data_IF_903512206810
#
_entry.id   IF_903512206810
#
_cell.length_a   1.000
_cell.length_b   1.000
_cell.length_c   1.000
_cell.angle_alpha   90.00
_cell.angle_beta   90.00
_cell.angle_gamma   90.00
#
_symmetry.space_group_name_H-M   'P 1'
#
loop_
_entity.id
_entity.type
_entity.pdbx_description
1 polymer ?
#
# COMPACT_ATOMS: atom_id res chain seq x y z
N UNK A 1 -31.26 13.45 -2.66
CA UNK A 1 -30.24 13.17 -2.86
C UNK A 1 -28.96 13.89 -3.64
N UNK A 2 -28.43 14.93 -3.17
CA UNK A 2 -27.81 15.45 -4.21
C UNK A 2 -26.59 13.83 -5.10
N UNK A 3 -26.60 13.81 -6.19
CA UNK A 3 -25.39 13.05 -6.54
C UNK A 3 -24.05 13.82 -6.38
N UNK A 4 -23.19 13.03 -5.81
CA UNK A 4 -22.04 13.18 -5.49
C UNK A 4 -21.14 13.32 -6.90
N UNK A 5 -20.17 14.15 -6.88
CA UNK A 5 -18.99 14.84 -8.65
C UNK A 5 -18.60 13.68 -8.62
N UNK A 6 -18.15 13.46 -10.27
CA UNK A 6 -18.04 12.08 -11.53
C UNK A 6 -16.41 11.89 -10.43
N UNK A 7 -15.48 12.50 -10.13
CA UNK A 7 -14.29 12.72 -9.27
C UNK A 7 -14.49 11.59 -8.11
N UNK A 8 -15.29 11.99 -7.27
CA UNK A 8 -15.64 11.38 -6.20
C UNK A 8 -15.55 9.64 -6.44
N UNK A 9 -16.50 9.49 -7.45
CA UNK A 9 -17.13 8.28 -7.69
C UNK A 9 -15.51 7.24 -8.40
N UNK A 10 -14.13 7.65 -8.78
CA UNK A 10 -13.61 7.57 -9.27
C UNK A 10 -12.13 7.24 -8.19
N UNK A 11 -12.32 8.40 -7.34
CA UNK A 11 -11.61 8.24 -6.25
C UNK A 11 -11.73 7.29 -5.57
N UNK A 12 -13.43 6.79 -5.37
CA UNK A 12 -13.78 6.00 -4.51
C UNK A 12 -13.09 3.94 -4.83
N UNK A 13 -13.40 4.28 -6.20
CA UNK A 13 -12.85 3.08 -6.58
C UNK A 13 -11.34 3.01 -6.98
N UNK A 14 -10.82 4.00 -6.90
CA UNK A 14 -8.97 4.09 -6.61
C UNK A 14 -8.63 3.17 -5.14
N UNK A 15 -9.27 4.02 -4.44
CA UNK A 15 -9.32 3.73 -2.70
C UNK A 15 -9.00 2.89 -2.16
N UNK A 16 -10.74 1.57 -3.00
CA UNK A 16 -10.97 0.17 -2.70
C UNK A 16 -9.91 -0.44 -3.50
N UNK A 17 -9.83 0.01 -4.49
CA UNK A 17 -9.06 -1.37 -5.16
C UNK A 17 -6.99 -1.07 -4.28
N UNK A 18 -6.90 0.13 -4.25
CA UNK A 18 -5.62 0.62 -3.10
C UNK A 18 -5.75 -0.36 -1.82
N UNK A 19 -6.68 -0.34 -1.05
CA UNK A 19 -6.77 -1.01 0.55
C UNK A 19 -6.93 -2.12 0.33
N UNK A 20 -7.99 -3.07 -1.22
CA UNK A 20 -7.77 -4.57 -1.29
C UNK A 20 -6.53 -4.96 -1.79
N UNK A 21 -5.77 -4.35 -2.75
CA UNK A 21 -4.17 -4.77 -3.17
C UNK A 21 -3.29 -5.05 -1.64
N UNK A 22 -3.26 -3.54 -0.84
CA UNK A 22 -2.63 -3.98 0.36
C UNK A 22 -3.20 -4.96 1.13
N UNK A 23 -3.85 -5.17 1.28
CA UNK A 23 -4.45 -6.73 2.42
C UNK A 23 -4.37 -7.68 1.64
N UNK A 24 -4.62 -7.86 0.25
CA UNK A 24 -4.51 -9.44 -0.24
C UNK A 24 -3.03 -9.86 -0.34
N UNK A 25 -2.33 -8.49 -0.79
CA UNK A 25 -0.42 -8.84 -0.80
C UNK A 25 -0.19 -9.48 0.76
N UNK A 26 -0.03 -8.67 1.40
CA UNK A 26 0.24 -8.78 3.21
C UNK A 26 -0.32 -10.54 3.33
N UNK A 27 -1.81 -10.59 3.12
CA UNK A 27 -2.35 -11.83 3.81
C UNK A 27 -1.76 -12.82 2.52
N UNK A 28 -1.70 -12.91 1.39
CA UNK A 28 -0.84 -14.02 0.72
C UNK A 28 0.50 -14.07 0.77
N UNK A 29 1.33 -13.17 1.44
CA UNK A 29 2.52 -13.32 1.60
C UNK A 29 2.64 -13.89 3.03
N UNK A 30 2.14 -13.58 4.25
CA UNK A 30 1.61 -14.50 4.93
C UNK A 30 1.59 -15.13 5.09
N UNK A 31 0.83 -16.21 4.31
CA UNK A 31 0.07 -17.44 4.23
C UNK A 31 1.40 -18.25 3.48
N UNK A 32 2.27 -17.64 2.40
CA UNK A 32 3.42 -18.24 1.88
C UNK A 32 4.23 -18.60 2.16
N UNK A 33 4.83 -17.69 3.07
CA UNK A 33 6.28 -17.55 3.95
C UNK A 33 5.34 -18.87 5.19
N UNK A 34 4.33 -18.64 6.24
CA UNK A 34 4.06 -19.75 6.49
C UNK A 34 4.17 -21.21 5.90
N UNK A 35 3.82 -21.16 4.79
CA UNK A 35 4.04 -22.57 4.41
C UNK A 35 5.18 -22.74 3.73
N UNK A 36 6.41 -22.17 3.66
CA UNK A 36 7.29 -22.44 3.86
C UNK A 36 8.55 -22.66 5.25
N UNK A 37 7.77 -21.89 6.23
CA UNK A 37 8.85 -21.77 7.48
C UNK A 37 8.07 -23.12 8.88
N UNK A 38 6.87 -23.27 7.94
CA UNK A 38 5.93 -24.25 9.23
C UNK A 38 5.19 -23.36 10.51
N UNK A 39 4.11 -24.09 10.44
CA UNK A 39 2.79 -23.30 11.68
C UNK A 39 3.68 -23.04 12.70
N UNK A 40 4.68 -23.34 13.25
CA UNK A 40 5.03 -22.84 14.54
C UNK A 40 5.96 -21.48 14.23
N UNK A 41 6.01 -21.09 12.99
CA UNK A 41 6.44 -19.70 12.69
C UNK A 41 5.38 -18.45 12.37
N UNK A 42 4.34 -19.12 12.50
CA UNK A 42 2.84 -18.41 12.19
C UNK A 42 2.71 -17.32 12.69
N UNK A 43 3.06 -17.08 14.24
CA UNK A 43 2.72 -15.99 14.97
C UNK A 43 3.98 -14.77 14.86
N UNK A 44 5.26 -15.66 14.85
CA UNK A 44 6.01 -14.33 14.13
C UNK A 44 6.36 -13.76 13.11
N UNK A 45 5.51 -14.46 12.11
CA UNK A 45 5.69 -14.43 10.15
C UNK A 45 4.73 -13.24 10.28
N UNK A 46 3.31 -13.03 10.99
CA UNK A 46 1.91 -12.27 11.18
C UNK A 46 2.56 -10.77 12.34
N UNK A 47 3.30 -11.31 12.41
CA UNK A 47 3.69 -10.22 13.88
C UNK A 47 4.76 -9.43 12.92
N UNK A 48 5.76 -9.75 11.96
CA UNK A 48 6.87 -9.18 11.06
C UNK A 48 6.11 -8.64 10.15
N UNK A 49 4.90 -9.22 9.41
CA UNK A 49 4.53 -8.31 8.45
C UNK A 49 3.69 -7.75 8.82
N UNK A 50 2.99 -7.44 9.86
CA UNK A 50 2.19 -6.46 10.89
C UNK A 50 2.85 -5.39 10.64
N UNK A 51 3.95 -5.39 11.79
CA UNK A 51 4.99 -4.28 11.99
C UNK A 51 5.90 -3.70 10.38
N UNK A 52 5.98 -4.39 9.65
CA UNK A 52 6.73 -3.72 8.61
C UNK A 52 5.33 -3.07 7.80
N UNK A 53 4.27 -3.52 7.85
CA UNK A 53 3.18 -2.83 6.97
C UNK A 53 3.01 -1.39 7.90
N UNK A 54 2.91 -1.49 9.01
CA UNK A 54 2.63 -0.03 9.66
C UNK A 54 3.40 0.80 9.96
N UNK A 55 4.48 0.52 10.05
CA UNK A 55 6.11 1.81 10.39
C UNK A 55 6.29 2.47 9.53
N UNK A 56 6.02 2.66 8.30
CA UNK A 56 6.18 3.53 7.32
C UNK A 56 4.93 4.33 7.54
N UNK A 57 4.07 3.47 8.02
CA UNK A 57 2.53 5.27 8.09
C UNK A 57 3.37 5.78 9.26
N UNK A 58 3.59 5.05 10.58
CA UNK A 58 4.04 6.10 11.36
C UNK A 58 4.96 7.04 11.49
N UNK A 59 6.13 6.60 10.46
CA UNK A 59 7.66 7.27 10.81
C UNK A 59 7.24 8.04 9.71
N UNK A 60 6.62 8.02 8.30
CA UNK A 60 6.68 9.13 7.18
C UNK A 60 5.33 9.84 7.13
N UNK A 61 4.06 9.74 8.20
CA UNK A 61 2.83 9.77 7.95
C UNK A 61 3.54 11.58 7.91
N UNK A 62 3.91 12.35 8.77
CA UNK A 62 4.26 14.29 8.60
C UNK A 62 4.57 14.05 7.34
N UNK A 63 6.17 13.44 7.18
CA UNK A 63 6.65 14.06 5.74
C UNK A 63 5.77 13.89 4.50
N UNK A 64 4.80 12.83 4.26
CA UNK A 64 3.97 12.70 3.62
C UNK A 64 3.15 13.90 3.63
N UNK A 65 2.59 14.51 4.66
CA UNK A 65 1.13 15.37 4.95
C UNK A 65 2.09 16.36 3.60
N UNK A 66 3.04 16.82 4.50
CA UNK A 66 3.86 18.40 3.80
C UNK A 66 4.50 17.83 2.53
N UNK A 67 4.65 16.75 2.18
CA UNK A 67 4.74 16.71 0.35
C UNK A 67 3.27 16.97 -0.35
N UNK A 68 2.60 16.14 0.54
CA UNK A 68 1.03 16.51 -0.75
C UNK A 68 0.71 18.11 -0.12
N UNK A 69 0.95 19.21 0.72
CA UNK A 69 0.54 20.65 0.80
C UNK A 69 1.54 20.63 -0.31
N UNK A 70 2.99 20.59 -1.15
CA UNK A 70 3.57 21.16 -1.88
C UNK A 70 3.74 20.71 -3.19
N UNK A 71 2.63 19.94 -3.60
CA UNK A 71 2.61 19.13 -4.85
C UNK A 71 1.61 18.96 -5.01
N UNK A 72 0.88 19.36 -6.47
CA UNK A 72 -0.36 18.49 -7.11
C UNK A 72 -0.89 17.23 -6.62
N UNK A 73 -1.84 17.37 -5.84
CA UNK A 73 -2.63 15.81 -5.34
C UNK A 73 -3.00 14.65 -6.52
N UNK A 74 -3.46 15.09 -7.42
CA UNK A 74 -4.13 14.73 -8.43
C UNK A 74 -2.86 13.89 -9.27
N UNK A 75 -1.40 14.83 -9.16
CA UNK A 75 0.12 14.27 -9.72
C UNK A 75 0.62 13.37 -8.91
N UNK A 76 0.51 13.33 -7.26
CA UNK A 76 0.93 12.58 -6.40
C UNK A 76 -0.28 11.20 -6.25
N UNK A 77 -1.68 10.95 -6.29
CA UNK A 77 -2.03 9.86 -6.36
C UNK A 77 -1.47 9.33 -7.73
N UNK A 78 -1.66 9.80 -8.76
CA UNK A 78 -1.19 9.26 -10.03
C UNK A 78 0.10 8.21 -10.32
N UNK A 79 1.52 9.31 -9.61
CA UNK A 79 2.60 8.71 -9.34
C UNK A 79 2.35 7.41 -8.45
N UNK A 80 1.84 7.60 -7.20
CA UNK A 80 1.66 6.22 -6.30
C UNK A 80 1.59 5.46 -6.73
N UNK A 81 -0.15 5.64 -7.70
CA UNK A 81 -0.52 3.96 -8.34
C UNK A 81 0.17 3.44 -9.21
N UNK A 82 1.05 4.32 -9.81
CA UNK A 82 1.83 3.99 -10.60
C UNK A 82 3.49 3.13 -10.11
N UNK A 83 3.77 3.58 -9.01
CA UNK A 83 4.46 2.72 -8.19
C UNK A 83 4.10 1.85 -7.42
N UNK A 84 2.85 1.39 -7.22
CA UNK A 84 2.13 0.30 -6.42
C UNK A 84 2.16 -0.81 -7.75
N UNK A 85 1.48 -0.34 -8.87
CA UNK A 85 1.83 -1.23 -10.20
C UNK A 85 3.30 -1.78 -10.38
N UNK A 86 4.51 -1.14 -10.26
CA UNK A 86 5.44 -1.64 -10.04
C UNK A 86 6.20 -2.33 -8.99
N UNK A 87 5.91 -1.96 -8.02
CA UNK A 87 5.89 -2.56 -6.99
C UNK A 87 5.39 -4.31 -6.82
N UNK A 88 4.42 -3.80 -7.36
CA UNK A 88 3.10 -5.50 -7.16
C UNK A 88 3.45 -6.53 -8.75
N UNK A 89 4.20 -5.69 -9.64
CA UNK A 89 5.22 -6.39 -10.31
C UNK A 89 6.03 -7.71 -10.23
N UNK A 90 6.95 -6.58 -9.13
CA UNK A 90 8.30 -6.90 -8.90
C UNK A 90 8.30 -7.96 -7.81
N UNK A 91 6.86 -7.57 -7.11
CA UNK A 91 6.14 -8.67 -6.17
C UNK A 91 5.90 -10.35 -6.52
N UNK A 92 4.86 -9.99 -7.63
CA UNK A 92 4.82 -11.18 -8.02
C UNK A 92 5.93 -11.90 -8.29
N UNK A 93 7.27 -11.07 -9.43
CA UNK A 93 8.48 -12.45 -9.20
C UNK A 93 8.84 -13.32 -8.06
N UNK A 94 8.92 -12.05 -6.66
CA UNK A 94 9.31 -12.85 -5.39
C UNK A 94 8.28 -13.88 -5.09
N UNK A 95 7.03 -13.70 -5.20
CA UNK A 95 6.17 -14.22 -4.95
C UNK A 95 6.60 -16.13 -5.92
N UNK A 96 6.75 -15.96 -7.32
CA UNK A 96 7.43 -16.82 -7.80
C UNK A 96 8.69 -17.43 -7.70
N UNK A 97 9.56 -16.87 -6.82
CA UNK A 97 10.45 -17.19 -6.44
C UNK A 97 11.03 -17.62 -5.10
N UNK A 98 9.39 -17.76 -4.59
CA UNK A 98 9.44 -18.20 -3.28
C UNK A 98 10.13 -17.02 -2.44
N UNK A 99 10.92 -16.30 -2.49
CA UNK A 99 11.96 -15.21 -1.85
C UNK A 99 11.25 -14.49 -0.81
N UNK A 100 11.31 -14.48 0.24
CA UNK A 100 11.13 -14.41 1.63
C UNK A 100 11.43 -12.72 1.92
N UNK A 101 12.46 -12.89 1.94
CA UNK A 101 13.40 -11.43 2.03
C UNK A 101 12.66 -10.35 0.80
N UNK A 102 12.78 -11.35 -0.30
CA UNK A 102 12.17 -10.12 -1.56
C UNK A 102 10.79 -9.44 -1.49
N UNK A 103 9.74 -10.42 -0.70
CA UNK A 103 8.38 -10.24 -0.45
C UNK A 103 8.12 -9.05 0.72
N UNK A 104 9.09 -9.58 1.86
CA UNK A 104 8.94 -8.46 3.06
C UNK A 104 9.28 -7.21 2.19
N UNK A 105 10.75 -6.99 1.45
CA UNK A 105 10.92 -5.46 0.74
C UNK A 105 9.94 -4.84 0.21
N UNK A 106 9.06 -5.62 -0.45
CA UNK A 106 8.12 -5.49 -1.50
C UNK A 106 6.96 -4.96 -0.82
N UNK A 107 6.81 -5.57 0.59
CA UNK A 107 5.51 -5.38 1.36
C UNK A 107 6.18 -3.42 1.70
N UNK A 108 7.54 -3.59 2.13
CA UNK A 108 8.04 -2.39 3.14
C UNK A 108 7.99 -1.43 2.01
N UNK A 109 8.12 -1.28 0.76
CA UNK A 109 8.19 -0.28 -0.40
C UNK A 109 6.53 0.08 -0.21
N UNK A 110 5.48 -1.38 -0.57
CA UNK A 110 4.20 -0.66 -0.91
C UNK A 110 3.41 -0.09 0.10
N UNK A 111 3.59 0.02 1.50
CA UNK A 111 3.50 0.83 2.48
C UNK A 111 4.22 1.97 2.54
N UNK A 112 5.22 1.95 2.16
CA UNK A 112 6.13 3.65 2.06
C UNK A 112 5.07 4.18 0.84
N UNK A 113 4.76 3.65 -0.44
CA UNK A 113 4.01 4.00 -1.10
C UNK A 113 2.97 4.19 -1.10
N UNK A 114 1.85 3.47 -0.13
CA UNK A 114 0.03 3.32 0.16
C UNK A 114 0.59 5.00 1.44
N UNK A 115 1.66 5.30 2.26
CA UNK A 115 1.54 6.35 3.58
C UNK A 115 1.33 7.61 2.43
N UNK A 116 2.51 7.71 1.32
CA UNK A 116 1.97 8.99 0.40
C UNK A 116 0.93 9.14 0.13
N UNK A 117 -0.18 7.75 -0.80
CA UNK A 117 -1.24 8.46 -0.99
C UNK A 117 -2.36 8.55 -0.07
N UNK A 118 -1.88 8.31 1.04
CA UNK A 118 -3.26 8.23 2.52
C UNK A 118 -3.53 9.57 2.46
N UNK A 119 -2.50 10.93 2.82
CA UNK A 119 -2.67 11.95 2.84
C UNK A 119 -3.51 12.97 1.70
N UNK A 120 -2.42 12.75 0.23
CA UNK A 120 -3.32 12.81 -0.94
C UNK A 120 -4.44 12.42 -1.22
N UNK A 121 -5.31 11.58 -0.93
CA UNK A 121 -6.70 11.11 -1.15
C UNK A 121 -7.79 11.44 -0.43
N UNK A 122 -7.63 12.52 0.87
CA UNK A 122 -8.10 13.20 1.57
C UNK A 122 -8.44 14.36 0.89
N UNK A 123 -7.13 14.99 1.05
CA UNK A 123 -6.45 16.27 0.65
C UNK A 123 -7.32 16.80 -0.60
N UNK A 124 -7.57 16.25 -1.42
CA UNK A 124 -8.06 16.16 -3.03
C UNK A 124 -9.87 16.13 -2.64
N UNK A 125 -10.01 15.89 -1.84
CA UNK A 125 -11.63 15.39 -1.91
C UNK A 125 -12.19 16.78 -1.75
N UNK A 126 -11.73 18.07 -1.25
CA UNK A 126 -12.45 19.75 -1.43
C UNK A 126 -12.21 20.29 -3.08
N UNK A 127 -11.09 19.22 -3.56
CA UNK A 127 -11.21 20.25 -5.19
C UNK A 127 -11.85 19.22 -6.32
N UNK A 128 -12.24 18.52 -5.81
CA UNK A 128 -13.75 17.24 -6.51
C UNK A 128 -14.74 17.83 -6.84
#
# INVERSE_FOLDING_TARGET
MKSLPRGFHWLNATQFFGALNDNLFKLLLVFLIIDLQGLDAAGRVAATAGLIFVLPFLVFSAAAGRLVDRFSKTRLIRHTKLLELIIMFAGSLCFAAESVTGLYLCLLLMALQSTLFSPAKYGIVPEL
#
